data_IF_509215223323
#
_entry.id   IF_509215223323
#
_cell.length_a   1.000
_cell.length_b   1.000
_cell.length_c   1.000
_cell.angle_alpha   90.00
_cell.angle_beta   90.00
_cell.angle_gamma   90.00
#
_symmetry.space_group_name_H-M   'P 1'
#
loop_
_entity.id
_entity.type
_entity.pdbx_description
1 polymer ?
#
# COMPACT_ATOMS: atom_id res chain seq x y z
N UNK A 1 10.92 32.56 -0.35
CA UNK A 1 9.71 32.82 0.11
C UNK A 1 8.45 31.73 -0.62
N UNK A 2 8.54 31.14 -2.09
CA UNK A 2 7.53 30.04 -2.79
C UNK A 2 7.61 28.67 -1.83
N UNK A 3 9.37 28.85 -1.70
CA UNK A 3 9.62 27.04 -1.06
C UNK A 3 8.93 26.74 0.00
N UNK A 4 8.90 27.70 0.96
CA UNK A 4 8.37 27.48 2.24
C UNK A 4 6.89 26.81 2.43
N UNK A 5 6.17 27.53 1.49
CA UNK A 5 4.71 27.33 1.27
C UNK A 5 4.44 26.14 0.37
N UNK A 6 5.21 25.20 -0.21
CA UNK A 6 5.63 24.00 -0.90
C UNK A 6 5.54 22.80 0.00
N UNK A 7 6.48 23.18 0.62
CA UNK A 7 6.71 21.83 1.82
C UNK A 7 6.20 22.17 2.98
N UNK A 8 5.41 22.96 3.41
CA UNK A 8 4.44 22.92 4.59
C UNK A 8 2.77 22.64 3.59
N UNK A 9 2.56 22.44 2.55
CA UNK A 9 1.56 22.04 2.00
C UNK A 9 1.46 20.31 1.79
N UNK A 10 2.46 19.89 1.33
CA UNK A 10 3.41 18.54 1.48
C UNK A 10 2.93 17.79 2.66
N UNK A 11 3.95 18.74 4.04
CA UNK A 11 3.87 17.93 5.04
C UNK A 11 2.93 17.65 5.57
N UNK A 12 1.32 18.74 5.39
CA UNK A 12 -0.24 18.84 5.85
C UNK A 12 -0.64 17.51 4.58
N UNK A 13 -0.32 17.16 3.19
CA UNK A 13 -0.82 16.40 2.50
C UNK A 13 -0.42 15.32 3.74
N UNK A 14 0.34 14.84 3.86
CA UNK A 14 1.09 13.31 4.90
C UNK A 14 -0.19 13.31 5.77
N UNK A 15 -0.49 14.43 6.79
CA UNK A 15 -1.46 14.17 7.49
C UNK A 15 -2.23 13.11 7.88
N UNK A 16 -3.12 13.04 6.93
CA UNK A 16 -3.97 11.79 6.73
C UNK A 16 -3.15 10.19 6.46
N UNK A 17 -1.90 10.31 6.61
CA UNK A 17 -1.34 8.81 6.67
C UNK A 17 -1.59 8.08 8.02
N UNK A 18 -1.80 9.18 8.86
CA UNK A 18 -2.12 8.85 10.52
C UNK A 18 -3.18 7.60 10.48
N UNK A 19 -4.33 7.95 9.32
CA UNK A 19 -5.40 7.00 9.59
C UNK A 19 -5.24 6.02 8.64
N UNK A 20 -4.46 6.26 7.28
CA UNK A 20 -4.20 4.54 6.77
C UNK A 20 -3.52 3.40 8.09
N UNK A 21 -2.36 4.19 8.45
CA UNK A 21 -1.75 3.61 9.96
C UNK A 21 -2.91 2.71 11.26
N UNK A 22 -4.37 3.70 11.36
CA UNK A 22 -4.77 3.16 12.32
C UNK A 22 -5.68 1.96 11.68
N UNK A 23 -5.97 2.88 10.20
CA UNK A 23 -7.24 1.52 9.80
C UNK A 23 -6.16 0.18 9.42
N UNK A 24 -5.06 0.08 9.22
CA UNK A 24 -4.43 -1.29 8.84
C UNK A 24 -4.33 -1.57 10.09
N UNK A 25 -3.73 -0.89 10.89
CA UNK A 25 -3.32 -1.88 12.62
C UNK A 25 -4.73 -1.90 13.34
N UNK A 26 -6.10 -1.10 13.00
CA UNK A 26 -7.51 -2.25 13.79
C UNK A 26 -8.05 -3.13 12.40
N UNK A 27 -7.83 -3.09 11.39
CA UNK A 27 -8.69 -3.92 10.15
C UNK A 27 -7.86 -5.31 9.85
N UNK A 28 -6.58 -4.97 9.65
CA UNK A 28 -5.61 -5.38 8.96
C UNK A 28 -5.51 -6.44 9.78
N UNK A 29 -4.54 -5.81 10.55
CA UNK A 29 -3.77 -6.26 11.95
C UNK A 29 -4.89 -6.88 12.92
N UNK A 30 -5.96 -6.32 13.00
CA UNK A 30 -7.04 -7.39 14.04
C UNK A 30 -6.94 -6.57 15.26
N UNK A 31 -6.51 -5.50 15.71
CA UNK A 31 -6.24 -4.76 16.61
C UNK A 31 -7.41 -4.37 17.33
N UNK A 32 -8.80 -4.29 16.70
CA UNK A 32 -10.15 -3.69 17.17
C UNK A 32 -10.70 -5.03 17.49
N UNK A 33 -10.14 -6.72 17.67
CA UNK A 33 -10.93 -7.55 17.99
C UNK A 33 -9.29 -8.11 19.27
N UNK A 34 -10.15 -7.63 20.74
CA UNK A 34 -8.89 -8.12 21.94
C UNK A 34 -8.94 -9.27 22.29
N UNK A 35 -7.62 -9.72 22.95
CA UNK A 35 -8.24 -11.13 22.65
C UNK A 35 -8.51 -11.95 24.26
N UNK A 36 -8.25 -10.67 25.22
CA UNK A 36 -8.10 -11.31 26.44
C UNK A 36 -8.74 -9.89 27.59
N UNK A 37 -9.22 -9.86 28.58
CA UNK A 37 -10.01 -9.04 29.09
C UNK A 37 -8.48 -8.79 30.19
N UNK A 38 -7.51 -9.17 30.44
CA UNK A 38 -6.49 -8.60 30.78
C UNK A 38 -5.75 -7.32 30.53
N UNK A 39 -5.62 -6.35 32.16
CA UNK A 39 -4.67 -4.98 31.43
C UNK A 39 -3.16 -5.64 30.49
N UNK A 40 -2.83 -6.35 31.25
CA UNK A 40 -1.30 -6.73 30.37
C UNK A 40 -1.53 -7.42 29.55
N UNK A 41 -2.55 -8.31 29.17
CA UNK A 41 -2.63 -9.03 27.71
C UNK A 41 -3.56 -7.53 27.10
N UNK A 42 -3.65 -6.53 27.16
CA UNK A 42 -4.22 -5.92 26.00
C UNK A 42 -3.17 -5.16 25.94
N UNK A 43 -2.51 -4.89 26.90
CA UNK A 43 -1.31 -4.07 26.68
C UNK A 43 -0.34 -4.69 25.60
N UNK A 44 0.02 -5.76 26.07
CA UNK A 44 0.91 -6.83 25.28
C UNK A 44 0.40 -6.96 23.86
N UNK A 45 -1.04 -6.79 23.42
CA UNK A 45 -1.72 -6.92 22.13
C UNK A 45 -1.44 -5.55 21.32
N UNK A 46 -1.55 -4.47 22.27
CA UNK A 46 -1.35 -3.33 21.30
C UNK A 46 0.10 -2.95 20.99
N UNK A 47 1.38 -3.61 22.01
CA UNK A 47 2.97 -3.43 21.53
C UNK A 47 3.21 -4.27 20.45
N UNK A 48 2.67 -5.57 20.34
CA UNK A 48 3.03 -6.49 19.40
C UNK A 48 2.77 -5.92 17.84
N UNK A 49 1.01 -5.54 17.96
CA UNK A 49 0.62 -5.08 16.61
C UNK A 49 1.18 -4.20 16.33
N UNK A 50 1.50 -2.84 16.81
CA UNK A 50 2.31 -1.92 16.31
C UNK A 50 3.62 -1.96 16.10
N UNK A 51 4.06 -3.03 16.68
CA UNK A 51 5.99 -3.37 16.73
C UNK A 51 5.85 -4.15 15.00
N UNK A 52 4.30 -4.94 14.74
CA UNK A 52 4.53 -5.80 13.83
C UNK A 52 4.23 -4.84 12.44
N UNK A 53 3.25 -3.59 12.80
CA UNK A 53 3.03 -2.77 11.88
C UNK A 53 4.43 -1.76 11.44
N UNK A 54 5.11 -1.45 11.92
CA UNK A 54 6.41 -0.73 11.95
C UNK A 54 7.65 -1.97 10.84
N UNK A 55 7.55 -3.03 11.43
CA UNK A 55 8.14 -4.07 10.76
C UNK A 55 7.83 -4.42 9.23
N UNK A 56 6.41 -4.27 8.79
CA UNK A 56 5.59 -4.14 7.79
C UNK A 56 5.94 -2.82 6.86
N UNK A 57 6.00 -1.78 7.47
CA UNK A 57 6.48 -0.52 6.74
C UNK A 57 7.47 -0.29 6.64
N UNK A 58 8.86 -0.90 7.05
CA UNK A 58 10.23 -0.96 6.95
C UNK A 58 10.28 -1.61 6.05
N UNK A 59 9.72 -3.11 5.51
CA UNK A 59 9.77 -3.82 4.78
C UNK A 59 9.14 -3.16 3.45
N UNK A 60 8.02 -2.71 3.68
CA UNK A 60 7.54 -2.08 2.50
C UNK A 60 8.32 -0.83 1.71
N UNK A 61 9.21 -0.19 2.48
CA UNK A 61 10.24 0.69 2.20
C UNK A 61 11.28 0.45 1.38
N UNK A 62 11.99 -1.00 2.19
CA UNK A 62 13.22 -2.18 1.31
C UNK A 62 12.37 -2.58 0.10
N UNK A 63 11.12 -2.84 0.01
CA UNK A 63 10.59 -3.13 -1.18
C UNK A 63 10.46 -1.84 -2.29
N UNK A 64 10.05 -0.73 -1.66
CA UNK A 64 10.14 0.25 -2.67
C UNK A 64 11.56 1.16 -3.09
N UNK A 65 12.37 1.05 -2.66
CA UNK A 65 13.70 0.97 -2.60
C UNK A 65 14.25 0.59 -3.55
N UNK A 66 13.86 -0.69 -3.40
CA UNK A 66 14.18 -1.89 -4.57
C UNK A 66 14.04 -2.07 -5.85
N UNK A 67 12.20 -1.58 -5.88
CA UNK A 67 11.96 -1.11 -7.43
C UNK A 67 12.19 0.14 -7.91
N UNK A 68 12.90 1.19 -6.60
CA UNK A 68 12.99 2.57 -7.31
C UNK A 68 11.89 3.26 -7.28
N UNK A 69 10.41 2.64 -6.60
CA UNK A 69 9.15 3.38 -6.87
C UNK A 69 8.97 4.51 -5.90
N UNK A 70 8.31 5.07 -5.29
CA UNK A 70 8.07 6.20 -4.18
C UNK A 70 6.94 4.95 -3.09
N UNK A 71 7.07 5.15 -2.12
CA UNK A 71 6.11 4.18 -0.71
C UNK A 71 4.98 4.31 -0.64
N UNK A 72 4.43 4.97 -1.51
CA UNK A 72 3.03 5.41 -1.90
C UNK A 72 2.30 4.24 -2.53
N UNK A 73 3.11 3.83 -3.50
CA UNK A 73 2.83 2.39 -4.61
C UNK A 73 2.51 1.21 -3.99
N UNK A 74 3.89 1.15 -2.86
CA UNK A 74 3.25 0.00 -2.31
C UNK A 74 2.07 -0.38 -1.35
N UNK A 75 1.34 -1.28 -1.11
CA UNK A 75 0.04 -1.88 -0.83
C UNK A 75 1.01 -3.04 0.34
N UNK A 76 0.85 -2.45 1.89
CA UNK A 76 0.97 -3.03 3.17
C UNK A 76 0.11 -4.02 3.07
N UNK A 77 -1.05 -4.06 2.87
CA UNK A 77 -2.38 -4.80 2.71
C UNK A 77 -2.00 -6.01 1.67
N UNK A 78 -1.33 -5.92 0.90
CA UNK A 78 -1.03 -7.18 0.23
C UNK A 78 0.34 -7.63 0.06
N UNK A 79 1.35 -7.08 0.81
CA UNK A 79 2.11 -7.47 1.14
C UNK A 79 2.37 -7.95 2.46
N UNK A 80 1.42 -7.93 3.38
CA UNK A 80 1.05 -8.96 4.66
C UNK A 80 0.61 -9.81 3.53
N UNK A 81 -0.70 -9.68 3.20
CA UNK A 81 -1.51 -11.11 3.02
C UNK A 81 -0.33 -12.19 1.77
N UNK A 82 0.59 -11.16 1.25
CA UNK A 82 1.84 -12.06 0.62
C UNK A 82 2.81 -13.06 1.45
N UNK A 83 2.68 -12.20 2.67
CA UNK A 83 3.89 -13.17 2.92
C UNK A 83 3.68 -14.44 4.03
N UNK A 84 2.23 -15.34 3.57
CA UNK A 84 1.85 -16.22 3.20
C UNK A 84 2.48 -17.49 2.36
N UNK A 85 2.89 -16.26 0.86
CA UNK A 85 3.09 -17.15 0.17
C UNK A 85 4.82 -17.29 0.09
N UNK A 86 5.51 -16.14 0.46
CA UNK A 86 6.93 -16.09 0.97
C UNK A 86 6.96 -17.31 1.66
N UNK A 87 6.61 -17.25 2.74
CA UNK A 87 6.71 -18.17 3.75
C UNK A 87 6.78 -19.63 3.41
N UNK A 88 5.80 -19.91 2.52
CA UNK A 88 5.90 -21.07 1.67
C UNK A 88 6.49 -21.46 0.94
N UNK A 89 7.16 -20.25 -0.16
CA UNK A 89 8.68 -20.48 -1.23
C UNK A 89 9.35 -20.62 -0.25
N UNK A 90 9.95 -19.97 1.27
CA UNK A 90 11.05 -19.94 2.05
C UNK A 90 11.02 -21.19 2.50
N UNK A 91 10.02 -22.39 2.95
CA UNK A 91 9.66 -23.52 3.74
C UNK A 91 10.42 -24.45 2.58
N UNK A 92 9.87 -24.44 1.03
CA UNK A 92 10.76 -24.93 0.02
C UNK A 92 11.72 -24.90 -0.40
N UNK A 93 12.79 -24.20 0.07
CA UNK A 93 13.88 -23.06 -0.70
C UNK A 93 13.57 -22.68 -1.64
N UNK A 94 12.78 -21.90 -2.07
CA UNK A 94 12.77 -21.64 -3.30
C UNK A 94 12.75 -19.90 -2.81
N UNK A 95 13.05 -19.29 -2.06
CA UNK A 95 13.11 -17.74 -1.80
C UNK A 95 14.00 -17.91 -0.56
N UNK A 96 14.48 -16.60 -0.41
CA UNK A 96 15.68 -16.64 0.97
C UNK A 96 15.36 -15.58 1.62
N UNK A 97 15.32 -14.36 0.64
CA UNK A 97 15.19 -12.95 0.87
C UNK A 97 13.45 -12.49 0.10
N UNK A 98 12.85 -11.86 1.80
CA UNK A 98 11.55 -10.78 1.52
C UNK A 98 11.22 -10.30 0.24
N UNK A 99 12.42 -9.15 0.56
CA UNK A 99 12.63 -8.15 -0.62
C UNK A 99 12.54 -8.03 -1.92
N UNK A 100 13.49 -9.27 -2.07
CA UNK A 100 13.97 -10.21 -3.39
C UNK A 100 12.55 -10.49 -3.57
N UNK A 101 12.01 -11.15 -3.36
CA UNK A 101 10.84 -12.24 -3.59
C UNK A 101 9.48 -11.13 -4.06
N UNK A 102 9.42 -10.24 -3.30
CA UNK A 102 8.48 -9.32 -3.93
C UNK A 102 8.50 -8.26 -4.69
N UNK A 103 9.67 -7.87 -5.17
CA UNK A 103 10.40 -7.28 -6.22
C UNK A 103 10.28 -8.03 -7.89
N UNK A 104 10.66 -9.45 -6.98
CA UNK A 104 10.20 -10.15 -8.64
C UNK A 104 9.45 -9.97 -9.21
N UNK A 105 9.67 -10.04 -10.85
CA UNK A 105 8.83 -9.87 -11.67
C UNK A 105 7.82 -10.92 -11.91
N UNK A 106 8.22 -11.64 -11.25
CA UNK A 106 7.36 -13.10 -11.39
C UNK A 106 6.37 -13.27 -10.50
N UNK A 107 6.25 -12.40 -9.24
CA UNK A 107 5.40 -12.35 -8.72
C UNK A 107 4.75 -11.22 -8.04
N UNK A 108 4.81 -10.20 -9.49
CA UNK A 108 3.97 -9.29 -8.96
C UNK A 108 2.43 -9.43 -9.45
N UNK A 109 1.87 -11.04 -9.51
CA UNK A 109 0.60 -10.78 -9.51
C UNK A 109 0.09 -10.68 -7.62
N UNK A 110 0.94 -10.53 -6.88
CA UNK A 110 0.90 -10.50 -5.63
C UNK A 110 0.12 -9.21 -5.60
N UNK A 111 0.39 -8.19 -6.27
CA UNK A 111 -0.60 -6.84 -6.65
C UNK A 111 0.12 -5.74 -5.22
N UNK A 112 1.40 -6.22 -4.62
CA UNK A 112 2.19 -5.63 -3.62
C UNK A 112 2.27 -4.03 -4.12
N UNK A 113 2.50 -3.79 -5.57
CA UNK A 113 2.75 -3.05 -6.25
C UNK A 113 1.03 -2.44 -6.90
N UNK A 114 0.63 -1.21 -6.38
CA UNK A 114 -0.50 -0.65 -6.48
C UNK A 114 -0.73 -0.34 -8.08
N UNK A 115 -1.62 -0.48 -8.93
CA UNK A 115 -2.08 -0.03 -10.47
C UNK A 115 -2.16 0.92 -10.56
N UNK A 116 -1.77 2.15 -11.60
CA UNK A 116 -1.91 3.20 -12.02
C UNK A 116 -3.28 3.49 -12.37
N UNK A 117 -4.30 3.87 -11.78
CA UNK A 117 -5.70 4.71 -12.31
C UNK A 117 -5.76 5.06 -13.63
N UNK A 118 -6.53 4.50 -14.23
CA UNK A 118 -6.31 5.43 -15.56
C UNK A 118 -6.70 6.59 -15.86
N UNK A 119 -6.23 7.70 -16.02
CA UNK A 119 -7.23 8.98 -15.68
C UNK A 119 -8.35 9.17 -16.49
N UNK A 120 -9.35 9.73 -15.99
CA UNK A 120 -10.53 9.67 -15.60
C UNK A 120 -10.49 10.56 -16.88
N UNK A 121 -11.26 10.37 -18.43
CA UNK A 121 -11.53 11.60 -19.18
C UNK A 121 -12.11 12.75 -18.94
N UNK A 122 -11.88 14.03 -19.11
CA UNK A 122 -12.20 14.84 -18.58
C UNK A 122 -13.93 14.77 -19.44
N UNK A 123 -14.71 15.33 -18.67
CA UNK A 123 -15.97 15.06 -19.21
C UNK A 123 -16.17 16.42 -19.84
N UNK A 124 -16.72 16.37 -21.02
CA UNK A 124 -17.23 17.66 -21.80
C UNK A 124 -18.27 18.07 -20.89
N UNK A 125 -18.43 19.30 -20.56
CA UNK A 125 -19.67 20.15 -19.31
C UNK A 125 -19.76 21.26 -20.40
N UNK A 126 -19.69 21.27 -22.12
CA UNK A 126 -20.09 21.91 -22.75
C UNK A 126 -21.75 21.61 -22.76
N UNK A 127 -22.90 22.51 -23.22
CA UNK A 127 -24.36 22.50 -22.97
C UNK A 127 -25.01 21.68 -23.95
N UNK A 128 -23.69 20.51 -24.96
CA UNK A 128 -24.44 19.92 -25.62
C UNK A 128 -22.86 18.59 -26.57
N UNK A 129 -22.56 17.99 -25.46
CA UNK A 129 -21.24 17.47 -25.57
C UNK A 129 -21.76 16.37 -26.89
N UNK A 130 -20.67 16.44 -27.69
CA UNK A 130 -20.80 15.45 -28.62
C UNK A 130 -20.21 14.34 -28.16
N UNK A 131 -20.90 13.02 -28.80
CA UNK A 131 -20.36 11.75 -28.41
C UNK A 131 -19.32 11.87 -28.88
N UNK A 132 -18.08 10.87 -28.08
CA UNK A 132 -17.04 10.30 -28.36
C UNK A 132 -17.07 9.91 -29.96
N UNK A 133 -15.97 10.67 -30.82
CA UNK A 133 -15.54 10.08 -31.88
C UNK A 133 -14.95 8.58 -31.56
N UNK A 134 -15.92 7.73 -32.00
CA UNK A 134 -15.44 6.10 -32.28
C UNK A 134 -14.70 5.95 -33.41
N UNK A 135 -13.42 5.55 -33.74
CA UNK A 135 -12.58 5.21 -35.24
C UNK A 135 -13.23 4.65 -36.16
N UNK A 136 -14.92 4.71 -36.47
CA UNK A 136 -15.11 3.88 -37.25
C UNK A 136 -16.32 4.42 -38.22
N UNK A 137 -15.42 5.56 -39.14
CA UNK A 137 -16.34 6.01 -39.68
C UNK A 137 -15.47 6.81 -41.23
N UNK A 138 -13.78 6.05 -41.68
CA UNK A 138 -13.31 6.13 -42.62
C UNK A 138 -13.50 5.05 -43.42
N UNK A 139 -14.42 4.28 -44.40
CA UNK A 139 -14.70 3.79 -45.50
C UNK A 139 -15.21 4.28 -46.43
#
# INVERSE_FOLDING_TARGET
MFYLRDVVADLYRRRWRIEDAFHIVKRLLGLSYLWTGSINGIKLQVWATWLFYAVLVDLGDAIADELSLPFDRISLEMLYRGLYHFSVAYDKGKATDPVKYFAAKENQDLGVVKALRKPVPKLDLSPFPLPPLTNAQFA
#
